data_IF_526890905668
#
_entry.id   IF_526890905668
#
_cell.length_a   1.000
_cell.length_b   1.000
_cell.length_c   1.000
_cell.angle_alpha   90.00
_cell.angle_beta   90.00
_cell.angle_gamma   90.00
#
_symmetry.space_group_name_H-M   'P 1'
#
loop_
_entity.id
_entity.type
_entity.pdbx_description
1 polymer ?
#
# COMPACT_ATOMS: atom_id res chain seq x y z
N UNK A 1 90.69 4.42 25.30
CA UNK A 1 91.45 5.21 24.35
C UNK A 1 91.02 6.22 23.76
N UNK A 2 92.38 7.31 23.77
CA UNK A 2 91.87 8.95 23.56
C UNK A 2 90.86 9.69 24.59
N UNK A 3 91.86 10.86 25.09
CA UNK A 3 90.75 11.81 26.17
C UNK A 3 90.82 13.15 25.24
N UNK A 4 90.02 14.15 25.68
CA UNK A 4 88.71 14.60 25.41
C UNK A 4 89.45 15.84 24.40
N UNK A 5 88.09 17.19 24.10
CA UNK A 5 88.66 18.43 24.14
C UNK A 5 87.29 19.37 23.52
N UNK A 6 86.90 20.45 24.47
CA UNK A 6 87.00 21.56 24.77
C UNK A 6 85.37 22.26 23.19
N UNK A 7 84.67 22.83 23.97
CA UNK A 7 83.62 23.71 23.70
C UNK A 7 84.25 25.24 23.13
N UNK A 8 84.46 25.81 22.58
CA UNK A 8 84.24 27.30 21.89
C UNK A 8 83.35 28.11 21.86
N UNK A 9 83.26 29.14 22.70
CA UNK A 9 81.68 30.01 22.52
C UNK A 9 82.36 30.94 21.10
N UNK A 10 81.26 31.52 20.66
CA UNK A 10 80.93 32.61 19.82
C UNK A 10 80.29 32.67 18.82
N UNK A 11 79.49 33.67 19.58
CA UNK A 11 78.20 34.96 18.50
C UNK A 11 77.71 34.52 17.30
N UNK A 12 76.72 34.15 16.88
CA UNK A 12 76.31 34.83 15.65
C UNK A 12 74.50 34.28 15.49
N UNK A 13 74.06 35.37 15.99
CA UNK A 13 72.41 35.84 15.65
C UNK A 13 71.77 35.63 15.08
N UNK A 14 70.49 34.58 15.79
CA UNK A 14 69.39 34.97 15.10
C UNK A 14 68.44 34.51 14.40
N UNK A 15 66.99 33.74 14.85
CA UNK A 15 65.83 34.26 14.48
C UNK A 15 64.55 33.10 15.22
N UNK A 16 64.00 33.15 15.66
CA UNK A 16 63.19 32.64 16.05
C UNK A 16 61.95 32.00 15.54
N UNK A 17 61.42 30.69 15.49
CA UNK A 17 60.46 30.93 14.47
C UNK A 17 59.28 32.35 14.89
N UNK A 18 58.40 33.01 13.93
CA UNK A 18 57.20 33.84 14.33
C UNK A 18 56.23 33.04 14.26
N UNK A 19 55.02 33.53 15.74
CA UNK A 19 54.17 32.78 15.84
C UNK A 19 53.42 33.56 15.20
N UNK A 20 52.67 32.82 14.12
CA UNK A 20 51.50 33.13 13.50
C UNK A 20 51.05 32.86 14.21
N UNK A 21 49.98 33.89 14.86
CA UNK A 21 48.14 33.97 15.08
C UNK A 21 47.81 33.86 13.87
N UNK A 22 47.63 32.35 13.71
CA UNK A 22 46.26 32.39 12.36
C UNK A 22 45.10 32.53 13.27
N UNK A 23 44.46 33.42 13.12
CA UNK A 23 43.30 33.92 13.23
C UNK A 23 42.63 32.72 12.43
N UNK A 24 41.74 31.89 12.51
CA UNK A 24 40.70 31.73 12.58
C UNK A 24 39.52 31.62 12.38
N UNK A 25 39.38 32.78 11.62
CA UNK A 25 37.85 33.69 11.38
C UNK A 25 37.05 32.11 10.71
N UNK A 26 36.39 31.01 11.90
CA UNK A 26 35.13 30.46 10.95
C UNK A 26 34.46 31.32 10.72
N UNK A 27 34.29 31.41 9.43
CA UNK A 27 32.96 31.59 8.83
C UNK A 27 32.40 30.49 8.75
N UNK A 28 31.56 29.95 9.82
CA UNK A 28 30.48 29.76 9.66
C UNK A 28 29.38 29.64 9.22
N UNK A 29 29.80 29.22 7.73
CA UNK A 29 28.24 29.89 6.42
C UNK A 29 27.29 28.79 7.08
N UNK A 30 26.61 29.42 7.82
CA UNK A 30 24.94 29.23 7.88
C UNK A 30 24.62 28.38 6.14
N UNK A 31 25.11 27.30 6.14
CA UNK A 31 24.10 26.88 4.66
C UNK A 31 23.06 27.17 4.99
N UNK A 32 21.87 27.67 4.28
CA UNK A 32 20.97 28.03 4.41
C UNK A 32 19.73 26.99 3.46
N UNK A 33 18.68 26.97 3.74
CA UNK A 33 18.15 25.63 2.80
C UNK A 33 17.57 26.00 1.36
N UNK A 34 18.05 27.63 0.99
CA UNK A 34 17.64 28.51 0.07
C UNK A 34 18.73 28.26 -0.96
N UNK A 35 20.58 27.99 -0.42
CA UNK A 35 21.21 27.78 -1.58
C UNK A 35 20.95 26.31 -2.34
N UNK A 36 20.46 25.71 -1.98
CA UNK A 36 19.80 24.14 -2.99
C UNK A 36 19.65 24.63 -3.83
N UNK A 37 19.48 23.94 -4.91
CA UNK A 37 18.77 24.08 -6.72
C UNK A 37 16.92 23.29 -6.44
N UNK A 38 16.46 23.72 -7.13
CA UNK A 38 15.36 23.06 -7.67
C UNK A 38 15.39 21.44 -7.25
N UNK A 39 16.31 20.61 -8.39
CA UNK A 39 16.36 19.78 -8.30
C UNK A 39 16.81 18.83 -7.19
N UNK A 40 17.63 19.07 -6.27
CA UNK A 40 17.92 18.75 -5.27
C UNK A 40 17.24 18.94 -3.73
N UNK A 41 16.39 19.77 -3.94
CA UNK A 41 15.10 19.66 -3.11
C UNK A 41 14.25 18.89 -3.58
N UNK A 42 13.69 18.51 -4.67
CA UNK A 42 12.78 17.60 -5.28
C UNK A 42 13.00 16.14 -4.34
N UNK A 43 14.73 15.94 -4.96
CA UNK A 43 15.22 14.76 -4.33
C UNK A 43 14.85 14.96 -3.26
N UNK A 44 15.33 16.03 -2.21
CA UNK A 44 15.36 15.73 -0.65
C UNK A 44 13.95 15.70 -0.21
N UNK A 45 13.29 15.94 -0.88
CA UNK A 45 11.38 15.89 -0.56
C UNK A 45 10.63 14.29 -1.25
N UNK A 46 11.30 13.57 -2.19
CA UNK A 46 10.89 12.57 -2.53
C UNK A 46 11.31 11.27 -1.85
N UNK A 47 12.30 11.58 -0.65
CA UNK A 47 12.83 10.46 0.13
C UNK A 47 11.64 10.77 1.69
N UNK A 48 11.43 11.96 1.53
CA UNK A 48 10.86 11.88 2.78
C UNK A 48 9.05 11.21 2.96
N UNK A 49 9.10 10.63 4.22
CA UNK A 49 7.75 9.77 4.75
C UNK A 49 6.47 10.85 4.52
N UNK A 50 5.47 10.25 3.84
CA UNK A 50 3.96 10.98 3.11
C UNK A 50 3.59 11.79 4.53
N UNK A 51 3.85 10.81 5.83
CA UNK A 51 2.99 11.75 7.06
C UNK A 51 4.07 13.00 7.06
N UNK A 52 4.87 12.96 6.75
CA UNK A 52 6.38 14.28 7.12
C UNK A 52 5.98 15.66 6.26
N UNK A 53 5.61 14.93 4.53
CA UNK A 53 5.17 15.93 3.65
C UNK A 53 4.72 17.16 4.08
N UNK A 54 3.70 17.12 4.99
CA UNK A 54 2.80 18.09 5.56
C UNK A 54 3.37 18.65 6.42
N UNK A 55 4.48 18.39 7.27
CA UNK A 55 5.80 19.52 7.74
C UNK A 55 6.67 20.51 6.70
N UNK A 56 6.85 19.85 5.40
CA UNK A 56 7.45 20.24 4.66
C UNK A 56 6.93 21.85 4.06
N UNK A 57 5.27 21.22 4.01
CA UNK A 57 4.94 22.91 3.39
C UNK A 57 4.81 23.78 4.04
N UNK A 58 5.11 23.78 5.33
CA UNK A 58 5.45 24.64 6.32
C UNK A 58 6.57 25.18 6.91
N UNK A 59 7.70 24.88 6.24
CA UNK A 59 8.69 25.67 5.86
C UNK A 59 9.21 26.78 5.16
N UNK A 60 8.80 26.77 3.89
CA UNK A 60 8.51 28.37 3.37
C UNK A 60 7.78 27.70 2.04
N UNK A 61 7.88 29.27 1.49
CA UNK A 61 6.90 29.42 0.09
C UNK A 61 7.75 28.13 -0.87
N UNK A 62 8.60 28.30 -0.85
CA UNK A 62 9.40 27.38 -1.88
C UNK A 62 8.95 25.86 -1.69
N UNK A 63 8.86 25.09 -0.61
CA UNK A 63 8.94 23.84 -0.03
C UNK A 63 7.63 23.70 -0.38
N UNK A 64 6.65 24.41 0.17
CA UNK A 64 5.14 24.28 -0.47
C UNK A 64 4.38 24.10 -1.54
N UNK A 65 5.46 25.05 -2.64
CA UNK A 65 4.93 24.69 -4.14
C UNK A 65 5.51 23.79 -4.59
N UNK A 66 6.27 23.42 -4.35
CA UNK A 66 6.87 22.23 -4.66
C UNK A 66 6.48 21.03 -4.35
N UNK A 67 5.83 20.67 -3.09
CA UNK A 67 5.05 19.66 -2.54
C UNK A 67 3.89 19.71 -3.16
N UNK A 68 3.24 21.06 -3.57
CA UNK A 68 1.95 21.10 -3.94
C UNK A 68 1.42 20.64 -5.34
N UNK A 69 2.92 20.98 -6.03
CA UNK A 69 2.72 20.80 -7.67
C UNK A 69 2.69 19.36 -8.10
N UNK A 70 1.88 19.25 -9.13
CA UNK A 70 1.47 18.14 -9.49
C UNK A 70 2.86 16.88 -10.00
N UNK A 71 3.71 17.89 -10.55
CA UNK A 71 5.01 17.06 -11.14
C UNK A 71 5.50 16.42 -9.38
N UNK A 72 5.71 16.84 -8.50
CA UNK A 72 6.45 16.24 -7.15
C UNK A 72 5.58 14.69 -7.00
N UNK A 73 4.33 14.96 -6.99
CA UNK A 73 3.17 13.94 -6.61
C UNK A 73 3.54 12.94 -8.18
N UNK A 74 3.46 13.08 -9.33
CA UNK A 74 3.98 11.86 -10.11
C UNK A 74 5.45 11.62 -9.82
N UNK A 75 6.30 12.32 -9.75
CA UNK A 75 7.53 11.67 -9.18
C UNK A 75 7.26 10.71 -7.95
N UNK A 76 6.91 11.04 -6.61
CA UNK A 76 6.39 10.29 -5.68
C UNK A 76 5.63 8.95 -5.68
N UNK A 77 5.04 8.87 -6.44
CA UNK A 77 3.99 8.01 -7.45
C UNK A 77 4.98 6.65 -7.77
N UNK A 78 5.87 7.15 -8.71
CA UNK A 78 6.45 6.29 -9.64
C UNK A 78 7.74 5.70 -8.61
N UNK A 79 8.41 6.40 -7.76
CA UNK A 79 9.38 5.98 -6.99
C UNK A 79 8.84 5.12 -5.23
N UNK A 80 7.86 5.56 -5.31
CA UNK A 80 7.25 4.64 -3.65
C UNK A 80 6.15 3.19 -4.12
N UNK A 81 5.60 3.38 -5.42
CA UNK A 81 4.34 2.74 -6.08
C UNK A 81 4.32 2.30 -7.28
N UNK A 82 5.27 0.99 -6.96
CA UNK A 82 5.91 0.29 -8.23
C UNK A 82 5.35 -0.89 -8.50
N UNK A 83 4.91 -1.43 -9.15
CA UNK A 83 4.41 -2.80 -9.70
C UNK A 83 5.32 -3.91 -10.54
N UNK A 84 6.84 -3.69 -10.72
CA UNK A 84 7.62 -4.36 -10.75
C UNK A 84 8.47 -5.36 -10.17
N UNK A 85 8.33 -5.03 -8.49
CA UNK A 85 8.84 -5.48 -7.64
C UNK A 85 8.31 -7.15 -7.00
N UNK A 86 6.96 -7.41 -7.53
CA UNK A 86 6.78 -8.68 -7.27
C UNK A 86 7.33 -10.03 -7.18
N UNK A 87 8.31 -10.18 -6.29
CA UNK A 87 9.15 -11.38 -5.84
C UNK A 87 8.46 -12.69 -5.31
N UNK A 88 6.95 -12.68 -4.94
CA UNK A 88 6.35 -13.68 -4.23
C UNK A 88 4.91 -13.25 -4.50
N UNK A 89 4.31 -13.89 -5.10
CA UNK A 89 2.83 -13.80 -4.39
C UNK A 89 2.49 -14.50 -2.99
N UNK A 90 1.60 -13.58 -2.44
CA UNK A 90 1.49 -14.01 -0.44
C UNK A 90 -0.19 -13.31 -0.58
N UNK A 91 -0.17 -13.43 0.72
CA UNK A 91 -1.92 -13.76 1.20
C UNK A 91 -3.05 -14.34 0.61
N UNK A 92 -4.17 -13.93 0.82
CA UNK A 92 -5.09 -14.19 -0.41
C UNK A 92 -4.93 -14.87 -1.63
N UNK A 93 -3.56 -13.92 -2.28
CA UNK A 93 -3.06 -14.31 -3.92
C UNK A 93 -2.39 -16.08 -4.17
N UNK A 94 -2.17 -16.56 -2.76
CA UNK A 94 -1.41 -17.61 -2.93
C UNK A 94 -2.42 -18.77 -3.12
N UNK A 95 -4.12 -18.33 -2.37
CA UNK A 95 -4.61 -19.60 -2.45
C UNK A 95 -5.03 -19.56 -3.48
N UNK A 96 -5.38 -18.58 -4.24
CA UNK A 96 -5.80 -18.59 -5.77
C UNK A 96 -4.60 -19.19 -6.49
N UNK A 97 -3.30 -18.74 -6.37
CA UNK A 97 -2.58 -19.26 -6.91
C UNK A 97 -1.92 -20.71 -7.39
N UNK A 98 -1.76 -20.92 -6.18
CA UNK A 98 -1.65 -22.58 -5.58
C UNK A 98 -2.75 -23.86 -5.72
N UNK A 99 -3.91 -23.60 -5.84
CA UNK A 99 -5.09 -24.11 -5.99
C UNK A 99 -5.53 -25.02 -4.67
N UNK A 100 -4.98 -24.00 -3.17
CA UNK A 100 -4.95 -24.69 -2.19
C UNK A 100 -6.29 -25.24 -2.16
N UNK A 101 -6.61 -26.13 -0.68
CA UNK A 101 -7.73 -26.67 -0.06
C UNK A 101 -7.69 -25.46 0.92
N UNK A 102 -9.13 -25.21 1.23
CA UNK A 102 -9.49 -23.85 1.94
C UNK A 102 -9.21 -24.70 3.07
N UNK A 103 -8.84 -24.18 4.12
CA UNK A 103 -8.41 -24.75 5.70
C UNK A 103 -9.83 -24.43 6.43
N UNK A 104 -10.65 -25.32 6.18
CA UNK A 104 -11.86 -25.15 6.82
C UNK A 104 -11.99 -26.14 8.73
N UNK A 105 -12.44 -25.63 9.38
CA UNK A 105 -12.82 -25.94 10.53
C UNK A 105 -14.05 -27.35 10.64
N UNK A 106 -13.26 -28.33 10.21
CA UNK A 106 -14.15 -29.72 10.11
C UNK A 106 -13.76 -30.86 9.44
N UNK A 107 -12.49 -31.01 8.70
CA UNK A 107 -12.24 -32.03 7.78
C UNK A 107 -12.89 -32.17 7.61
N UNK A 108 -13.67 -31.77 6.43
CA UNK A 108 -14.71 -32.50 4.94
C UNK A 108 -13.73 -32.11 3.68
N UNK A 109 -13.06 -32.90 2.78
CA UNK A 109 -12.43 -32.61 1.58
C UNK A 109 -13.49 -31.61 0.75
N UNK A 110 -12.62 -30.49 0.97
CA UNK A 110 -13.49 -29.28 -0.26
C UNK A 110 -13.00 -29.70 -1.44
N UNK A 111 -13.78 -28.95 -2.20
CA UNK A 111 -13.59 -29.05 -3.58
C UNK A 111 -12.75 -28.44 -4.07
N UNK A 112 -11.20 -29.00 -4.70
CA UNK A 112 -9.95 -28.34 -5.24
C UNK A 112 -10.41 -27.35 -6.40
N UNK A 113 -10.08 -26.38 -5.89
CA UNK A 113 -10.19 -25.48 -7.07
C UNK A 113 -8.86 -24.88 -7.96
N UNK A 114 -8.58 -25.08 -9.41
CA UNK A 114 -7.73 -24.83 -10.29
C UNK A 114 -7.73 -23.53 -9.82
N UNK A 115 -6.50 -22.44 -9.85
CA UNK A 115 -6.37 -21.16 -9.87
C UNK A 115 -6.70 -20.22 -11.61
N UNK A 116 -6.90 -21.17 -12.27
CA UNK A 116 -7.49 -20.71 -13.98
C UNK A 116 -9.08 -20.72 -13.94
N UNK A 117 -9.73 -21.58 -13.02
CA UNK A 117 -11.39 -21.22 -12.75
C UNK A 117 -12.17 -20.55 -12.00
N UNK A 118 -10.83 -19.34 -11.71
CA UNK A 118 -11.26 -18.55 -10.82
C UNK A 118 -10.72 -17.00 -11.86
N UNK A 119 -9.63 -17.15 -11.71
CA UNK A 119 -8.71 -15.68 -12.24
C UNK A 119 -7.97 -16.05 -13.48
N UNK A 120 -8.57 -15.37 -14.91
CA UNK A 120 -7.33 -15.53 -15.95
C UNK A 120 -6.05 -14.71 -15.42
N UNK A 121 -5.98 -14.01 -14.66
CA UNK A 121 -4.76 -13.20 -14.47
C UNK A 121 -4.81 -12.83 -13.26
N UNK A 122 -4.01 -13.17 -12.09
CA UNK A 122 -4.20 -13.08 -10.86
C UNK A 122 -3.85 -11.10 -10.34
N UNK A 123 -4.47 -10.16 -9.88
CA UNK A 123 -4.16 -8.87 -10.06
C UNK A 123 -2.80 -8.93 -9.22
N UNK A 124 -2.46 -7.60 -9.33
CA UNK A 124 -0.88 -7.21 -9.16
C UNK A 124 -1.03 -6.62 -7.40
N UNK A 125 -0.48 -6.88 -6.90
CA UNK A 125 0.32 -6.15 -5.67
C UNK A 125 1.29 -5.15 -5.53
N UNK A 126 0.84 -3.92 -5.48
CA UNK A 126 2.16 -2.79 -5.12
C UNK A 126 3.04 -2.86 -4.17
N UNK A 127 4.14 -2.39 -4.14
CA UNK A 127 5.16 -2.29 -3.14
C UNK A 127 4.83 -1.86 -2.20
N UNK A 128 3.86 -1.54 -1.60
CA UNK A 128 2.55 -0.78 -0.81
C UNK A 128 2.34 -1.85 0.27
N UNK A 129 2.08 -2.62 -0.64
CA UNK A 129 0.88 -3.97 0.21
C UNK A 129 -0.67 -3.75 -0.90
N UNK A 130 -0.97 -2.72 -1.08
CA UNK A 130 -2.23 -3.00 -2.05
C UNK A 130 -2.56 -3.78 -3.49
N UNK A 131 -3.33 -4.43 -3.53
CA UNK A 131 -3.89 -5.16 -4.93
C UNK A 131 -4.45 -3.87 -5.94
N UNK A 132 -3.57 -4.11 -7.19
CA UNK A 132 -4.24 -3.08 -8.31
C UNK A 132 -4.64 -4.06 -9.41
N UNK A 133 -5.75 -4.04 -9.84
CA UNK A 133 -5.74 -4.53 -11.03
C UNK A 133 -5.39 -4.69 -11.81
N UNK A 134 -4.86 -6.00 -12.90
CA UNK A 134 -3.92 -5.48 -13.83
C UNK A 134 -4.36 -4.93 -15.36
N UNK A 135 -6.08 -5.10 -15.60
CA UNK A 135 -6.30 -4.39 -16.56
C UNK A 135 -6.40 -2.94 -16.20
N UNK A 136 -6.28 -2.59 -15.41
CA UNK A 136 -6.01 -0.74 -15.23
C UNK A 136 -4.15 -0.45 -15.12
N UNK A 137 -3.72 0.40 -16.46
CA UNK A 137 -2.62 0.64 -15.97
C UNK A 137 -1.79 1.95 -15.23
N UNK A 138 -1.41 1.67 -14.09
CA UNK A 138 -0.94 2.05 -13.09
C UNK A 138 -0.21 3.69 -13.73
N UNK A 139 0.51 3.18 -14.92
CA UNK A 139 1.10 4.99 -14.95
C UNK A 139 0.15 5.65 -16.06
N UNK A 140 -0.94 5.29 -16.11
CA UNK A 140 -1.86 5.77 -17.23
C UNK A 140 -3.04 6.83 -15.99
N UNK A 141 -2.68 6.80 -14.76
CA UNK A 141 -3.78 6.81 -13.27
C UNK A 141 -3.11 8.08 -13.49
N UNK A 142 -4.03 9.24 -13.34
CA UNK A 142 -3.43 10.34 -13.09
C UNK A 142 -3.34 10.82 -11.29
N UNK A 143 -1.58 11.06 -11.07
CA UNK A 143 -1.34 11.46 -10.65
C UNK A 143 -1.57 12.39 -9.14
N UNK A 144 -2.22 12.16 -8.40
CA UNK A 144 -2.97 13.28 -7.25
C UNK A 144 -2.38 12.96 -6.07
N UNK A 145 -2.61 14.07 -5.26
CA UNK A 145 -2.53 14.15 -3.84
C UNK A 145 -3.96 12.86 -2.75
N UNK A 146 -4.91 12.99 -3.69
CA UNK A 146 -5.85 11.87 -3.19
C UNK A 146 -5.38 11.08 -3.61
N UNK A 147 -4.73 10.45 -4.33
CA UNK A 147 -4.43 8.75 -4.97
C UNK A 147 -3.21 8.41 -3.79
N UNK A 148 -2.41 9.13 -3.31
CA UNK A 148 -1.05 9.28 -2.69
C UNK A 148 -1.68 8.73 -1.30
N UNK A 149 -2.75 9.44 -0.41
CA UNK A 149 -3.52 9.81 0.13
C UNK A 149 -4.38 8.51 0.38
N UNK A 150 -4.63 7.93 -0.47
CA UNK A 150 -5.67 6.68 -0.25
C UNK A 150 -4.54 5.73 -0.16
N UNK A 151 -3.72 5.54 -1.26
CA UNK A 151 -2.84 4.54 -0.93
C UNK A 151 -1.87 4.19 0.18
N UNK A 152 -1.67 5.04 1.25
CA UNK A 152 -1.04 5.06 2.45
C UNK A 152 -2.28 4.78 3.79
N UNK A 153 -3.35 5.08 3.05
CA UNK A 153 -4.75 4.99 4.39
C UNK A 153 -4.90 3.63 3.66
N UNK A 154 -4.91 2.67 2.32
CA UNK A 154 -4.60 1.24 2.14
C UNK A 154 -3.76 0.67 3.16
N UNK A 155 -2.78 0.94 2.58
CA UNK A 155 -1.74 1.19 3.17
C UNK A 155 -1.41 0.32 4.95
N UNK A 156 -2.10 1.50 5.49
CA UNK A 156 -2.45 1.63 6.77
C UNK A 156 -3.48 0.19 7.49
N UNK A 157 -4.74 0.57 6.62
CA UNK A 157 -5.72 -0.86 6.88
C UNK A 157 -4.95 -1.96 6.24
N UNK A 158 -3.82 -2.49 5.55
CA UNK A 158 -3.50 -3.65 4.98
C UNK A 158 -2.65 -4.00 6.32
N UNK A 159 -1.90 -3.67 7.08
CA UNK A 159 -0.32 -3.26 8.49
C UNK A 159 -1.48 -3.92 9.26
N UNK A 160 -2.87 -3.21 9.56
CA UNK A 160 -3.90 -3.75 10.71
C UNK A 160 -4.20 -4.91 10.66
N UNK A 161 -5.03 -5.20 9.16
CA UNK A 161 -5.23 -6.37 9.05
C UNK A 161 -4.54 -7.52 9.45
N UNK A 162 -3.42 -7.26 8.96
CA UNK A 162 -1.87 -8.34 9.31
C UNK A 162 -1.69 -8.54 10.76
N UNK A 163 -1.46 -7.52 11.35
CA UNK A 163 -1.03 -7.21 12.71
C UNK A 163 -1.83 -7.75 13.87
N UNK A 164 -3.30 -7.51 13.42
CA UNK A 164 -4.31 -7.90 14.47
C UNK A 164 -4.87 -9.09 13.59
N UNK A 165 -4.32 -10.48 12.98
CA UNK A 165 -4.68 -11.45 11.96
C UNK A 165 -6.09 -11.23 12.09
N UNK A 166 -6.64 -10.22 11.24
CA UNK A 166 -7.93 -10.33 10.88
C UNK A 166 -8.89 -11.07 10.06
N UNK A 167 -9.69 -11.89 9.83
CA UNK A 167 -10.22 -12.89 9.00
C UNK A 167 -11.71 -12.45 8.18
N UNK A 168 -11.68 -12.32 6.97
CA UNK A 168 -13.25 -12.83 6.74
C UNK A 168 -13.90 -13.75 7.22
N UNK A 169 -14.94 -13.15 7.74
CA UNK A 169 -16.13 -14.99 8.46
C UNK A 169 -17.55 -14.84 7.55
N UNK A 170 -17.31 -15.65 6.90
CA UNK A 170 -19.02 -16.04 5.91
C UNK A 170 -20.10 -16.51 6.81
N UNK A 171 -20.15 -16.62 8.03
CA UNK A 171 -20.64 -17.18 8.79
C UNK A 171 -22.11 -16.50 8.73
N UNK A 172 -22.30 -15.06 8.21
CA UNK A 172 -23.28 -14.49 8.37
C UNK A 172 -24.34 -13.95 6.67
N UNK A 173 -24.93 -15.26 6.55
CA UNK A 173 -26.44 -15.63 5.70
C UNK A 173 -26.25 -14.82 4.52
N UNK A 174 -24.90 -14.86 3.96
CA UNK A 174 -24.83 -14.14 2.41
C UNK A 174 -24.48 -15.57 1.33
N UNK A 175 -25.63 -15.79 0.43
CA UNK A 175 -24.96 -16.82 -0.45
C UNK A 175 -24.74 -18.01 0.11
N UNK A 176 -25.43 -18.90 -0.05
CA UNK A 176 -25.39 -20.82 0.16
C UNK A 176 -24.94 -20.89 1.65
N UNK A 177 -24.88 -21.99 1.72
CA UNK A 177 -24.69 -22.69 3.44
C UNK A 177 -23.40 -22.67 3.89
N UNK A 178 -22.54 -22.02 3.11
CA UNK A 178 -20.51 -22.18 3.47
C UNK A 178 -20.55 -21.52 4.93
N UNK A 179 -19.49 -22.33 5.11
CA UNK A 179 -18.85 -21.59 7.05
C UNK A 179 -17.80 -21.70 6.85
N UNK A 180 -16.92 -20.52 7.35
CA UNK A 180 -15.43 -20.35 6.88
C UNK A 180 -14.87 -19.07 7.29
N UNK A 181 -13.52 -19.17 7.47
CA UNK A 181 -12.62 -17.74 7.70
C UNK A 181 -12.14 -17.98 6.46
N UNK A 182 -11.04 -16.74 6.13
CA UNK A 182 -10.46 -16.65 4.94
C UNK A 182 -9.37 -15.76 5.26
N UNK A 183 -8.06 -15.47 4.25
CA UNK A 183 -7.53 -14.16 4.77
C UNK A 183 -8.14 -13.38 3.92
N UNK A 184 -8.03 -11.63 3.86
CA UNK A 184 -8.11 -10.84 3.02
C UNK A 184 -6.99 -9.75 2.92
N UNK A 185 -7.34 -9.17 1.72
CA UNK A 185 -6.26 -8.51 1.32
C UNK A 185 -6.90 -7.18 0.77
N UNK A 186 -6.33 -5.62 0.68
CA UNK A 186 -7.07 -4.81 0.36
C UNK A 186 -6.68 -4.00 -1.08
N UNK A 187 -7.62 -3.34 -1.91
CA UNK A 187 -7.35 -2.81 -3.62
C UNK A 187 -8.10 -2.03 -3.40
N UNK A 188 -7.52 -1.26 -4.77
CA UNK A 188 -8.03 0.25 -5.07
C UNK A 188 -7.78 0.57 -6.55
N UNK A 189 -8.95 1.14 -6.91
CA UNK A 189 -9.01 1.54 -8.54
C UNK A 189 -9.88 2.93 -8.86
N UNK A 190 -9.05 3.49 -10.16
CA UNK A 190 -10.18 4.27 -10.33
C UNK A 190 -11.47 4.06 -11.02
N UNK A 191 -12.68 4.80 -10.72
CA UNK A 191 -14.07 4.39 -11.27
C UNK A 191 -14.54 6.13 -11.56
N UNK A 192 -15.47 6.05 -12.40
CA UNK A 192 -15.81 7.04 -13.12
C UNK A 192 -17.16 7.25 -13.67
N UNK A 193 -18.17 6.23 -13.06
CA UNK A 193 -19.16 6.52 -13.03
C UNK A 193 -19.79 6.83 -11.65
N UNK A 194 -21.44 7.13 -12.07
CA UNK A 194 -21.91 7.55 -11.01
C UNK A 194 -22.05 6.38 -10.30
N UNK A 195 -22.50 4.87 -10.99
CA UNK A 195 -23.43 4.46 -9.72
C UNK A 195 -21.87 3.07 -9.49
N UNK A 196 -21.87 2.79 -8.10
CA UNK A 196 -20.77 1.92 -7.77
C UNK A 196 -20.80 0.21 -9.04
N UNK A 197 -19.41 -0.25 -9.18
CA UNK A 197 -19.17 -1.34 -10.25
C UNK A 197 -20.36 -2.54 -9.54
N UNK A 198 -20.83 -2.93 -10.96
CA UNK A 198 -21.60 -4.62 -11.34
C UNK A 198 -20.73 -5.58 -11.03
N UNK A 199 -21.38 -6.84 -11.28
CA UNK A 199 -20.47 -8.37 -11.08
C UNK A 199 -19.75 -8.34 -12.18
N UNK A 200 -20.36 -7.66 -13.91
CA UNK A 200 -19.78 -8.02 -14.84
C UNK A 200 -18.64 -6.74 -14.62
N UNK A 201 -18.70 -5.34 -14.23
CA UNK A 201 -17.57 -4.69 -14.32
C UNK A 201 -16.58 -5.04 -13.44
N UNK A 202 -16.68 -5.56 -12.47
CA UNK A 202 -15.71 -6.48 -11.46
C UNK A 202 -15.18 -7.33 -11.83
N UNK A 203 -15.70 -8.54 -12.52
CA UNK A 203 -15.36 -9.24 -13.28
C UNK A 203 -14.01 -9.36 -14.47
N UNK A 204 -14.55 -7.84 -15.18
CA UNK A 204 -14.12 -7.57 -16.55
C UNK A 204 -12.34 -6.83 -15.89
N UNK A 205 -12.47 -5.94 -14.57
CA UNK A 205 -11.58 -5.49 -14.23
C UNK A 205 -10.56 -6.44 -13.29
N UNK A 206 -11.02 -7.44 -12.75
CA UNK A 206 -10.16 -8.25 -11.94
C UNK A 206 -9.84 -9.33 -12.88
N UNK A 207 -10.04 -9.42 -14.37
CA UNK A 207 -9.54 -10.36 -15.16
C UNK A 207 -10.02 -12.01 -14.40
N UNK A 208 -11.99 -12.01 -14.09
CA UNK A 208 -12.43 -13.33 -13.49
C UNK A 208 -12.95 -14.41 -14.67
N UNK A 209 -12.40 -15.61 -14.14
CA UNK A 209 -13.56 -16.27 -15.18
C UNK A 209 -14.49 -15.80 -15.95
N UNK A 210 -15.16 -16.08 -17.18
CA UNK A 210 -16.17 -15.51 -17.53
C UNK A 210 -17.23 -16.49 -17.07
N UNK A 211 -17.01 -18.21 -16.69
CA UNK A 211 -17.91 -18.96 -16.16
C UNK A 211 -18.41 -18.59 -15.50
N UNK A 212 -17.71 -18.11 -14.22
CA UNK A 212 -18.45 -17.30 -13.22
C UNK A 212 -19.54 -16.72 -13.31
N UNK A 213 -19.53 -15.85 -14.26
CA UNK A 213 -20.93 -14.53 -14.60
C UNK A 213 -21.99 -14.82 -13.74
N UNK A 214 -22.65 -15.96 -14.27
CA UNK A 214 -23.51 -16.75 -14.04
C UNK A 214 -23.82 -17.45 -12.44
N UNK A 215 -23.03 -16.90 -11.53
CA UNK A 215 -23.07 -17.73 -10.20
C UNK A 215 -22.40 -16.39 -9.31
N UNK A 216 -23.22 -15.26 -9.57
CA UNK A 216 -22.94 -14.29 -8.70
C UNK A 216 -24.12 -13.94 -7.55
N UNK A 217 -23.62 -13.49 -6.63
CA UNK A 217 -24.24 -12.24 -5.53
C UNK A 217 -24.28 -11.06 -5.45
N UNK A 218 -24.89 -10.52 -5.46
CA UNK A 218 -24.27 -9.34 -5.16
C UNK A 218 -25.23 -8.36 -4.16
N UNK A 219 -25.22 -7.59 -3.20
CA UNK A 219 -25.64 -7.28 -2.18
C UNK A 219 -25.42 -5.81 -1.70
N UNK A 220 -25.86 -5.13 -2.08
CA UNK A 220 -25.71 -3.60 -0.81
C UNK A 220 -26.22 -3.72 0.73
N UNK A 221 -25.03 -3.33 1.39
CA UNK A 221 -25.37 -3.48 2.74
C UNK A 221 -25.29 -2.04 3.85
N UNK A 222 -24.94 -1.59 5.06
CA UNK A 222 -24.96 -0.90 5.43
C UNK A 222 -23.30 -0.94 6.06
N UNK A 223 -23.39 0.35 6.59
CA UNK A 223 -21.76 0.29 7.44
C UNK A 223 -22.07 -0.84 8.60
N UNK A 224 -22.79 -0.51 9.17
CA UNK A 224 -22.75 -1.23 10.52
C UNK A 224 -22.72 -2.53 10.69
N UNK A 225 -23.15 -3.03 8.77
CA UNK A 225 -22.69 -4.69 9.27
C UNK A 225 -21.40 -4.83 8.54
N UNK A 226 -20.79 -4.11 8.69
CA UNK A 226 -18.75 -4.27 8.05
C UNK A 226 -18.66 -4.91 9.05
N UNK A 227 -18.44 -4.40 10.20
CA UNK A 227 -17.98 -5.07 11.07
C UNK A 227 -18.54 -6.43 11.69
N UNK A 228 -19.46 -6.56 11.40
CA UNK A 228 -20.24 -8.21 11.81
C UNK A 228 -19.37 -8.97 10.50
N UNK A 229 -18.77 -8.75 9.45
CA UNK A 229 -18.20 -9.57 8.85
C UNK A 229 -16.90 -10.03 8.72
N UNK A 230 -16.42 -8.88 9.57
CA UNK A 230 -14.81 -8.92 9.48
C UNK A 230 -14.42 -9.16 10.80
N UNK A 231 -14.51 -10.82 11.54
CA UNK A 231 -14.25 -11.07 12.86
C UNK A 231 -13.09 -11.07 13.66
N UNK A 232 -12.62 -10.25 14.40
CA UNK A 232 -12.01 -11.05 15.55
C UNK A 232 -11.71 -9.71 16.45
N UNK A 233 -11.66 -10.14 18.01
CA UNK A 233 -11.11 -9.46 19.06
C UNK A 233 -10.35 -8.10 18.47
N UNK A 234 -11.17 -6.85 18.59
CA UNK A 234 -9.90 -5.96 18.19
C UNK A 234 -10.13 -5.03 16.99
N UNK A 235 -11.25 -5.44 16.46
CA UNK A 235 -11.29 -4.33 15.54
C UNK A 235 -11.50 -2.82 15.31
N UNK A 236 -11.09 -2.22 14.87
CA UNK A 236 -10.78 -0.98 15.03
C UNK A 236 -12.07 -0.56 13.71
N UNK A 237 -12.58 0.67 14.64
CA UNK A 237 -13.77 1.03 14.23
C UNK A 237 -13.77 1.79 12.81
N UNK A 238 -12.40 2.76 12.94
CA UNK A 238 -11.41 3.19 11.75
C UNK A 238 -10.86 2.72 10.61
N UNK A 239 -10.87 0.83 10.46
CA UNK A 239 -10.66 0.30 9.18
C UNK A 239 -12.38 0.31 8.46
N UNK A 240 -13.30 0.10 9.29
CA UNK A 240 -14.30 -0.14 9.09
C UNK A 240 -14.91 1.49 7.97
N UNK A 241 -14.07 2.46 9.11
CA UNK A 241 -14.42 3.96 8.79
C UNK A 241 -13.81 4.74 7.02
N UNK A 242 -12.84 3.93 7.05
CA UNK A 242 -11.71 4.29 5.89
C UNK A 242 -12.14 3.39 4.74
N UNK A 243 -12.57 1.89 4.69
CA UNK A 243 -13.47 1.20 3.98
C UNK A 243 -14.65 1.33 3.29
N UNK A 244 -15.04 2.55 4.35
CA UNK A 244 -16.93 2.58 3.86
C UNK A 244 -17.21 4.07 4.33
N UNK A 245 -16.37 5.39 4.05
CA UNK A 245 -16.56 6.50 4.24
C UNK A 245 -18.26 6.75 4.39
N UNK A 246 -18.79 6.21 3.18
CA UNK A 246 -20.33 6.48 2.90
C UNK A 246 -20.86 5.75 3.82
N UNK A 247 -22.45 5.65 3.98
CA UNK A 247 -23.39 5.01 3.91
C UNK A 247 -23.54 2.87 3.68
N UNK A 248 -23.52 3.01 2.82
CA UNK A 248 -23.33 1.63 2.14
C UNK A 248 -21.86 0.89 1.61
N UNK A 249 -22.07 -0.22 1.45
CA UNK A 249 -20.77 -0.90 1.05
C UNK A 249 -21.62 -1.87 0.05
N UNK A 250 -20.80 -2.50 -0.95
CA UNK A 250 -21.33 -3.92 -2.07
C UNK A 250 -20.67 -5.22 -1.32
N UNK A 251 -21.41 -5.96 -0.95
CA UNK A 251 -20.98 -7.54 -0.98
C UNK A 251 -21.18 -8.43 -2.21
N UNK A 252 -20.13 -8.85 -2.79
CA UNK A 252 -20.16 -9.58 -4.01
C UNK A 252 -19.46 -10.48 -4.09
N UNK A 253 -20.25 -11.93 -4.20
CA UNK A 253 -19.71 -13.23 -4.40
C UNK A 253 -19.42 -13.84 -5.77
N UNK A 254 -18.61 -14.73 -6.00
CA UNK A 254 -18.76 -15.25 -7.16
C UNK A 254 -18.52 -16.99 -6.81
N UNK A 255 -19.86 -17.96 -6.85
CA UNK A 255 -19.43 -19.43 -6.58
C UNK A 255 -18.81 -19.80 -7.60
N UNK A 256 -17.34 -20.69 -7.67
CA UNK A 256 -16.60 -20.96 -8.30
C UNK A 256 -17.33 -22.78 -8.79
N UNK A 257 -18.04 -23.32 -7.97
CA UNK A 257 -18.68 -24.52 -8.54
C UNK A 257 -20.51 -24.61 -7.96
N UNK A 258 -21.05 -25.52 -7.98
CA UNK A 258 -22.40 -25.35 -7.94
C UNK A 258 -22.96 -25.15 -6.67
N UNK A 259 -23.85 -23.88 -6.08
CA UNK A 259 -23.95 -23.17 -5.01
C UNK A 259 -25.28 -24.13 -4.19
N UNK A 260 -25.04 -25.30 -5.07
CA UNK A 260 -25.94 -26.54 -3.86
C UNK A 260 -24.80 -27.22 -3.18
N UNK A 261 -24.02 -27.29 -3.66
CA UNK A 261 -22.81 -27.57 -2.34
C UNK A 261 -22.78 -26.85 -1.17
N UNK A 262 -21.94 -27.42 -0.08
CA UNK A 262 -21.92 -26.44 1.22
C UNK A 262 -20.84 -26.39 1.29
N UNK A 263 -19.77 -26.21 0.62
CA UNK A 263 -18.49 -25.59 0.26
C UNK A 263 -17.93 -25.49 -0.73
N UNK A 264 -17.96 -24.35 -1.61
CA UNK A 264 -18.22 -24.01 -2.60
C UNK A 264 -17.27 -22.59 -2.34
N UNK A 265 -16.02 -23.18 -2.64
CA UNK A 265 -14.87 -21.38 -2.80
C UNK A 265 -15.28 -20.29 -3.92
N UNK A 266 -15.24 -19.53 -3.39
CA UNK A 266 -15.85 -18.21 -3.96
C UNK A 266 -14.88 -16.83 -3.47
N UNK A 267 -14.23 -16.19 -4.39
CA UNK A 267 -14.13 -14.98 -4.33
C UNK A 267 -15.02 -14.23 -3.87
N UNK A 268 -14.60 -13.60 -2.44
CA UNK A 268 -15.56 -12.38 -2.13
C UNK A 268 -14.99 -10.69 -2.32
N UNK A 269 -15.63 -9.89 -2.86
CA UNK A 269 -14.92 -8.26 -2.80
C UNK A 269 -16.15 -7.85 -1.76
N UNK A 270 -15.75 -6.72 -1.02
CA UNK A 270 -16.08 -6.04 -0.12
C UNK A 270 -15.79 -4.81 -0.62
N UNK A 271 -16.74 -3.91 -0.72
CA UNK A 271 -15.99 -2.48 -1.65
C UNK A 271 -17.22 -1.13 -1.58
N UNK A 272 -16.53 0.05 -1.79
CA UNK A 272 -17.24 1.04 -1.98
C UNK A 272 -17.01 2.15 -2.13
N UNK A 273 -17.52 3.17 -2.61
CA UNK A 273 -16.80 4.48 -2.89
C UNK A 273 -15.85 4.92 -1.67
N UNK A 274 -14.38 5.16 -1.56
CA UNK A 274 -13.52 5.81 -0.88
C UNK A 274 -13.15 7.18 -0.53
N UNK A 275 -13.29 7.65 -2.46
CA UNK A 275 -13.34 9.12 -2.96
C UNK A 275 -13.71 9.16 -3.61
N UNK A 276 -14.53 10.54 -4.39
CA UNK A 276 -14.83 10.88 -5.92
C UNK A 276 -13.84 10.08 -6.71
N UNK A 277 -14.66 9.36 -7.69
CA UNK A 277 -13.96 8.63 -8.54
C UNK A 277 -12.59 7.40 -8.14
N UNK A 278 -12.89 6.92 -6.79
CA UNK A 278 -12.17 6.04 -6.52
C UNK A 278 -13.07 4.74 -5.62
N UNK A 279 -12.64 3.65 -6.23
CA UNK A 279 -13.30 2.27 -5.80
C UNK A 279 -12.48 1.32 -4.88
N UNK A 280 -12.37 1.35 -3.58
CA UNK A 280 -11.66 0.56 -2.57
C UNK A 280 -12.38 -0.11 -2.03
N UNK A 281 -11.64 -1.40 -1.56
CA UNK A 281 -12.19 -2.77 -0.33
C UNK A 281 -11.20 -3.97 -0.30
N UNK A 282 -11.83 -4.74 0.14
CA UNK A 282 -11.40 -6.26 0.55
C UNK A 282 -11.83 -6.89 -0.85
N UNK A 283 -10.66 -8.03 -0.54
CA UNK A 283 -10.48 -9.48 -1.85
C UNK A 283 -10.28 -10.49 -0.69
N UNK A 284 -11.21 -11.13 -0.79
CA UNK A 284 -10.93 -12.48 0.42
C UNK A 284 -10.14 -13.59 -0.44
N UNK A 285 -9.56 -14.43 0.39
CA UNK A 285 -8.74 -15.56 -0.17
C UNK A 285 -10.01 -17.22 -0.49
N UNK A 286 -9.61 -18.27 -0.65
CA UNK A 286 -10.55 -19.15 -0.91
C UNK A 286 -11.72 -19.17 -0.09
N UNK A 287 -12.47 -19.22 0.45
CA UNK A 287 -13.59 -19.25 1.92
C UNK A 287 -14.26 -20.99 1.50
#
# INVERSE_FOLDING_TARGET
MVIPSKCPMSDGTVLTPSTVSVTHTETRSTFTTDQVSNEVLLNILLNIPFLELKKCTQVCQRWREMVEGSYFWRCYLQKNYSLKTQLKVEGPLTDWQDGLQPMYRGGFDALTVQPAEVFHNLPKRLDNGVLFPISIQMDKVPSSKTLITLLETFKTIKSTIDSNGLVYDGQMGFGWKSEGFCLMDVFLFPWQEDQQPTSEDISRIFMLNEDLKDSTIQQKKTKSQLTCVLSHLGFQHWVSDALCPGKEWTQLCFNVHDPTHMMCPSPVFLYSDVAPGWIGGILTGLW
#
